data_IF_526238772422
#
_entry.id   IF_526238772422
#
_cell.length_a   1.000
_cell.length_b   1.000
_cell.length_c   1.000
_cell.angle_alpha   90.00
_cell.angle_beta   90.00
_cell.angle_gamma   90.00
#
_symmetry.space_group_name_H-M   'P 1'
#
loop_
_entity.id
_entity.type
_entity.pdbx_description
1 polymer ?
#
# COMPACT_ATOMS: atom_id res chain seq x y z
N UNK A 1 11.65 49.46 14.95
CA UNK A 1 10.65 50.11 14.99
C UNK A 1 9.45 49.78 13.90
N UNK A 2 7.97 50.01 14.73
CA UNK A 2 7.16 49.29 13.48
C UNK A 2 7.33 48.57 12.58
N UNK A 3 6.08 46.66 12.98
CA UNK A 3 5.02 47.03 13.59
C UNK A 3 3.94 47.23 12.47
N UNK A 4 3.37 46.59 11.81
CA UNK A 4 1.95 46.32 11.10
C UNK A 4 1.72 45.10 11.31
N UNK A 5 0.11 44.99 11.95
CA UNK A 5 -0.91 43.51 11.69
C UNK A 5 -1.85 43.21 10.73
N UNK A 6 -1.89 42.37 10.90
CA UNK A 6 -3.34 41.28 10.34
C UNK A 6 -3.94 40.76 11.20
N UNK A 7 -4.80 41.03 11.84
CA UNK A 7 -5.67 40.17 12.64
C UNK A 7 -6.84 39.40 11.74
N UNK A 8 -6.62 37.73 12.09
CA UNK A 8 -8.30 37.45 12.54
C UNK A 8 -8.77 36.42 13.51
N UNK A 9 -10.05 36.38 13.84
CA UNK A 9 -10.30 35.65 15.35
C UNK A 9 -10.28 34.18 14.87
N UNK A 10 -10.49 33.57 15.54
CA UNK A 10 -10.96 32.02 15.84
C UNK A 10 -11.10 31.85 17.19
N UNK A 11 -12.11 31.76 17.83
CA UNK A 11 -13.53 31.64 18.74
C UNK A 11 -12.98 30.18 19.59
N UNK A 12 -12.76 30.26 20.83
CA UNK A 12 -12.57 29.12 22.42
C UNK A 12 -13.77 27.94 21.52
N UNK A 13 -13.62 27.27 22.27
CA UNK A 13 -14.19 26.83 22.82
C UNK A 13 -13.30 25.43 24.13
N UNK A 14 -13.86 25.54 25.09
CA UNK A 14 -12.70 24.81 26.64
C UNK A 14 -13.04 23.28 26.71
N UNK A 15 -11.84 22.93 27.52
CA UNK A 15 -12.05 22.18 28.79
C UNK A 15 -10.51 21.63 29.07
N UNK A 16 -11.16 21.95 30.70
CA UNK A 16 -9.72 22.06 31.27
C UNK A 16 -9.98 20.44 32.45
N UNK A 17 -8.51 19.71 32.39
CA UNK A 17 -8.16 18.53 33.12
C UNK A 17 -7.06 19.06 33.94
N UNK A 18 -7.14 19.24 35.63
CA UNK A 18 -6.10 19.33 35.88
C UNK A 18 -6.41 18.37 37.24
N UNK A 19 -5.50 17.54 37.22
CA UNK A 19 -5.26 16.71 38.63
C UNK A 19 -4.34 17.56 39.33
N UNK A 20 -4.94 17.85 41.31
CA UNK A 20 -3.61 17.43 41.70
C UNK A 20 -3.79 17.00 43.50
N UNK A 21 -3.35 16.06 43.59
CA UNK A 21 -3.11 15.06 45.32
C UNK A 21 -2.39 16.75 46.00
N UNK A 22 -3.13 16.42 47.64
CA UNK A 22 -2.21 16.08 48.97
C UNK A 22 -2.71 16.48 49.86
N UNK A 23 -2.92 15.75 51.04
CA UNK A 23 -3.40 15.34 52.26
C UNK A 23 -3.60 16.69 52.98
N UNK A 24 -3.92 16.32 54.39
CA UNK A 24 -3.42 16.74 55.58
C UNK A 24 -4.20 15.91 57.02
N UNK A 25 -3.66 15.95 57.75
CA UNK A 25 -4.38 15.28 59.00
C UNK A 25 -4.82 16.39 60.41
N UNK A 26 -5.77 16.05 61.39
CA UNK A 26 -5.64 16.39 62.14
C UNK A 26 -6.23 15.20 63.09
N UNK A 27 -5.75 14.94 64.12
CA UNK A 27 -6.36 14.21 65.27
C UNK A 27 -7.10 14.94 66.72
N UNK A 28 -7.32 14.14 67.64
CA UNK A 28 -7.77 14.50 69.32
C UNK A 28 -9.09 13.44 68.53
N UNK A 29 -9.67 12.88 69.68
CA UNK A 29 -9.25 11.49 70.85
C UNK A 29 -10.19 11.77 72.02
N UNK A 30 -10.31 10.64 72.70
CA UNK A 30 -11.60 10.90 73.97
C UNK A 30 -12.43 9.42 74.12
N UNK A 31 -11.75 8.67 74.82
CA UNK A 31 -11.88 7.48 75.63
C UNK A 31 -13.53 7.64 76.78
N UNK A 32 -13.90 6.54 76.65
CA UNK A 32 -14.42 5.96 77.98
C UNK A 32 -15.54 4.78 77.64
N UNK A 33 -14.81 3.63 78.47
CA UNK A 33 -15.45 2.11 78.84
C UNK A 33 -16.78 2.37 79.77
N UNK A 34 -17.69 1.42 79.98
CA UNK A 34 -18.36 0.88 80.85
C UNK A 34 -18.82 -0.79 80.41
N UNK A 35 -17.60 -1.58 81.41
CA UNK A 35 -17.83 -3.09 81.08
C UNK A 35 -19.51 -3.53 81.83
N UNK A 36 -19.67 -5.01 81.46
CA UNK A 36 -21.36 -5.73 82.40
C UNK A 36 -22.66 -5.54 81.70
N UNK A 37 -22.90 -5.53 80.63
CA UNK A 37 -24.47 -6.22 80.41
C UNK A 37 -23.88 -8.29 80.38
N UNK A 38 -24.37 -9.12 81.06
CA UNK A 38 -24.61 -10.00 80.94
C UNK A 38 -25.16 -10.92 79.77
N UNK A 39 -25.04 -12.18 79.92
CA UNK A 39 -25.73 -12.90 78.85
C UNK A 39 -27.21 -12.98 79.12
N UNK A 40 -27.97 -12.90 77.82
CA UNK A 40 -28.76 -13.66 77.33
C UNK A 40 -29.15 -14.33 75.98
N UNK A 41 -28.38 -15.72 75.97
CA UNK A 41 -28.66 -16.80 74.39
C UNK A 41 -29.82 -16.71 73.86
N UNK A 42 -30.00 -16.05 73.22
CA UNK A 42 -30.66 -15.90 71.72
C UNK A 42 -30.44 -17.05 70.56
N UNK A 43 -30.53 -18.50 70.55
CA UNK A 43 -30.47 -19.41 69.63
C UNK A 43 -31.51 -19.25 68.67
N UNK A 44 -31.12 -18.14 67.88
CA UNK A 44 -31.45 -18.52 66.06
C UNK A 44 -30.13 -18.86 65.26
N UNK A 45 -30.51 -20.16 64.75
CA UNK A 45 -29.53 -20.61 63.95
C UNK A 45 -29.70 -20.23 62.95
N UNK A 46 -28.17 -19.20 62.38
CA UNK A 46 -27.95 -18.78 61.57
C UNK A 46 -27.22 -19.78 60.48
N UNK A 47 -28.22 -20.53 59.86
CA UNK A 47 -27.45 -21.09 58.53
C UNK A 47 -26.82 -20.44 57.49
N UNK A 48 -25.14 -20.35 57.98
CA UNK A 48 -24.31 -20.52 57.04
C UNK A 48 -24.66 -21.91 55.49
N UNK A 49 -24.65 -21.40 54.05
CA UNK A 49 -24.04 -22.28 53.21
C UNK A 49 -23.01 -23.51 53.22
N UNK A 50 -23.24 -24.54 54.32
CA UNK A 50 -22.27 -25.54 53.88
C UNK A 50 -22.11 -26.01 52.27
N UNK A 51 -21.36 -25.86 51.39
CA UNK A 51 -20.87 -26.37 50.09
C UNK A 51 -20.40 -27.47 50.70
N UNK A 52 -20.95 -28.57 50.83
CA UNK A 52 -20.36 -30.34 50.20
C UNK A 52 -21.67 -30.91 49.78
N UNK A 53 -22.41 -30.68 49.30
CA UNK A 53 -23.45 -31.75 48.09
C UNK A 53 -23.18 -31.41 47.02
N UNK A 54 -21.90 -32.02 46.43
CA UNK A 54 -21.81 -32.44 45.45
C UNK A 54 -22.94 -32.97 44.61
N UNK A 55 -23.48 -32.15 43.92
CA UNK A 55 -24.62 -32.49 43.05
C UNK A 55 -24.21 -33.30 41.36
N UNK A 56 -23.41 -34.43 41.71
CA UNK A 56 -23.61 -35.13 40.63
C UNK A 56 -24.80 -35.67 40.13
N UNK A 57 -25.80 -34.91 39.55
CA UNK A 57 -27.05 -34.78 38.78
C UNK A 57 -26.45 -34.57 37.68
N UNK A 58 -25.91 -34.85 36.90
CA UNK A 58 -25.76 -35.11 35.14
C UNK A 58 -27.10 -35.04 34.80
N UNK A 59 -27.75 -33.77 34.24
CA UNK A 59 -29.28 -34.38 33.69
C UNK A 59 -28.70 -34.24 32.53
N UNK A 60 -29.20 -35.24 31.91
CA UNK A 60 -29.31 -35.97 30.99
C UNK A 60 -30.02 -34.94 29.93
N UNK A 61 -29.51 -33.73 29.53
CA UNK A 61 -30.51 -32.62 28.58
C UNK A 61 -30.73 -33.34 27.22
N UNK A 62 -30.19 -34.59 27.02
CA UNK A 62 -30.84 -35.52 25.54
C UNK A 62 -31.84 -36.14 25.52
N UNK A 63 -32.82 -36.13 26.88
CA UNK A 63 -33.70 -36.66 27.16
C UNK A 63 -34.94 -36.52 26.56
N UNK A 64 -35.88 -37.44 25.29
CA UNK A 64 -36.74 -37.14 24.71
C UNK A 64 -38.00 -36.77 24.98
N UNK A 65 -38.52 -36.56 26.17
CA UNK A 65 -39.51 -35.94 27.09
C UNK A 65 -39.15 -34.62 27.34
N UNK A 66 -37.89 -34.13 27.37
CA UNK A 66 -37.59 -32.51 27.55
C UNK A 66 -37.85 -31.88 26.62
N UNK A 67 -37.59 -32.07 26.01
CA UNK A 67 -37.98 -31.26 24.42
C UNK A 67 -39.62 -31.16 23.97
N UNK A 68 -40.02 -30.06 24.45
CA UNK A 68 -41.39 -29.82 23.72
C UNK A 68 -41.14 -29.01 22.73
N UNK A 69 -41.78 -29.63 21.56
CA UNK A 69 -41.95 -29.00 20.20
C UNK A 69 -40.55 -28.81 18.97
N UNK A 70 -40.00 -29.95 18.96
CA UNK A 70 -39.16 -30.65 18.13
C UNK A 70 -39.46 -30.54 16.62
N UNK A 71 -41.09 -30.61 16.23
CA UNK A 71 -41.30 -30.57 14.89
C UNK A 71 -41.63 -29.13 14.55
N UNK A 72 -42.15 -28.17 15.95
CA UNK A 72 -42.72 -27.05 14.81
C UNK A 72 -41.29 -25.91 14.68
N UNK A 73 -39.99 -25.86 15.04
CA UNK A 73 -39.32 -24.99 15.98
C UNK A 73 -37.65 -25.68 15.05
N UNK A 74 -37.23 -25.45 14.15
CA UNK A 74 -36.02 -25.30 13.55
C UNK A 74 -34.46 -25.45 14.12
N UNK A 75 -34.52 -24.98 15.80
CA UNK A 75 -33.68 -24.89 16.38
C UNK A 75 -34.14 -25.72 17.36
N UNK A 76 -35.15 -26.46 17.78
CA UNK A 76 -35.69 -27.05 18.93
C UNK A 76 -34.82 -28.39 19.31
N UNK A 77 -33.65 -28.62 19.18
CA UNK A 77 -33.05 -29.76 19.68
C UNK A 77 -31.60 -28.88 20.40
N UNK A 78 -31.88 -27.44 20.81
CA UNK A 78 -30.83 -26.87 21.23
C UNK A 78 -31.19 -25.97 22.56
N UNK A 79 -30.44 -25.80 23.64
CA UNK A 79 -30.89 -25.57 24.36
C UNK A 79 -30.99 -23.53 24.32
N UNK A 80 -32.25 -23.12 24.68
CA UNK A 80 -33.09 -21.94 24.77
C UNK A 80 -31.64 -20.98 24.34
N UNK A 81 -30.37 -20.79 25.56
CA UNK A 81 -29.53 -19.75 25.53
C UNK A 81 -28.52 -19.96 24.00
N UNK A 82 -28.76 -20.84 23.75
CA UNK A 82 -28.13 -21.20 22.86
C UNK A 82 -28.81 -21.07 21.09
N UNK A 83 -29.90 -20.91 21.06
CA UNK A 83 -31.57 -20.52 20.16
C UNK A 83 -31.01 -18.91 20.32
N UNK A 84 -31.62 -18.07 20.82
CA UNK A 84 -31.34 -16.86 21.19
C UNK A 84 -29.85 -16.23 20.16
N UNK A 85 -28.73 -17.38 20.90
CA UNK A 85 -27.97 -16.88 20.13
C UNK A 85 -27.91 -16.66 18.86
N UNK A 86 -28.36 -17.80 18.25
CA UNK A 86 -28.55 -17.84 16.83
C UNK A 86 -29.26 -16.69 16.64
N UNK A 87 -30.56 -16.53 16.96
CA UNK A 87 -31.45 -15.76 16.30
C UNK A 87 -30.55 -14.41 16.48
N UNK A 88 -30.05 -13.96 17.60
CA UNK A 88 -29.60 -12.53 17.28
C UNK A 88 -28.53 -12.24 16.34
N UNK A 89 -27.80 -13.58 16.04
CA UNK A 89 -26.47 -13.87 14.99
C UNK A 89 -26.86 -13.45 13.48
N UNK A 90 -28.43 -14.10 13.46
CA UNK A 90 -29.13 -14.07 12.18
C UNK A 90 -30.22 -13.09 12.10
N UNK A 91 -30.67 -12.02 12.92
CA UNK A 91 -30.99 -11.00 12.63
C UNK A 91 -29.79 -10.06 12.36
N UNK A 92 -28.53 -10.08 13.40
CA UNK A 92 -26.92 -9.24 12.79
C UNK A 92 -26.68 -9.71 11.20
N UNK A 93 -27.02 -10.51 10.88
CA UNK A 93 -26.53 -11.20 9.76
C UNK A 93 -27.52 -10.79 8.26
N UNK A 94 -28.91 -10.40 8.71
CA UNK A 94 -29.67 -10.16 7.93
C UNK A 94 -29.86 -8.18 7.86
N UNK A 95 -29.30 -7.79 9.05
CA UNK A 95 -28.80 -6.29 9.08
C UNK A 95 -27.33 -6.14 8.22
N UNK A 96 -26.72 -6.77 8.40
CA UNK A 96 -25.62 -6.59 7.49
C UNK A 96 -25.83 -6.47 5.98
N UNK A 97 -26.57 -7.85 5.86
CA UNK A 97 -26.92 -7.95 4.52
C UNK A 97 -27.71 -7.58 3.71
N UNK A 98 -28.50 -6.58 4.21
CA UNK A 98 -29.74 -5.96 4.02
C UNK A 98 -28.90 -4.23 3.78
N UNK A 99 -28.03 -4.36 4.97
CA UNK A 99 -27.16 -3.03 4.70
C UNK A 99 -26.09 -3.38 3.53
N UNK A 100 -25.61 -4.08 3.16
CA UNK A 100 -24.63 -4.67 2.00
C UNK A 100 -25.01 -4.51 0.84
N UNK A 101 -26.38 -4.53 0.11
CA UNK A 101 -27.32 -4.73 -0.53
C UNK A 101 -27.70 -3.15 -1.05
N UNK A 102 -26.86 -1.90 -0.14
CA UNK A 102 -27.00 -0.73 -0.11
C UNK A 102 -25.49 -0.73 -0.82
N UNK A 103 -24.52 -1.14 -0.65
CA UNK A 103 -23.46 -1.22 -1.53
C UNK A 103 -23.39 -0.97 -3.20
N UNK A 104 -24.06 0.14 -3.71
CA UNK A 104 -24.03 0.31 -5.22
C UNK A 104 -23.06 0.18 -5.57
N UNK A 105 -22.08 -0.85 -5.84
CA UNK A 105 -20.94 -0.72 -6.94
C UNK A 105 -21.70 -1.61 -8.39
N UNK A 106 -22.93 -2.22 -8.59
CA UNK A 106 -23.28 -2.20 -10.02
C UNK A 106 -23.03 -1.25 -10.55
N UNK A 107 -22.60 -0.99 -11.66
CA UNK A 107 -22.47 0.08 -13.14
C UNK A 107 -21.16 1.23 -12.33
N UNK A 108 -20.78 0.67 -11.27
CA UNK A 108 -19.52 1.25 -10.86
C UNK A 108 -18.15 1.19 -12.33
N UNK A 109 -17.49 -0.10 -12.79
CA UNK A 109 -17.00 -0.58 -13.69
C UNK A 109 -17.35 0.41 -15.10
N UNK A 110 -18.84 0.27 -15.55
CA UNK A 110 -19.18 0.65 -16.36
C UNK A 110 -19.07 2.29 -16.29
N UNK A 111 -19.35 2.83 -15.33
CA UNK A 111 -19.37 4.37 -15.29
C UNK A 111 -17.87 4.75 -15.34
N UNK A 112 -16.87 3.63 -14.81
CA UNK A 112 -15.21 3.78 -14.79
C UNK A 112 -14.96 4.26 -16.28
N UNK A 113 -15.40 2.81 -17.13
CA UNK A 113 -15.09 2.77 -18.11
C UNK A 113 -15.33 3.97 -19.12
N UNK A 114 -16.77 4.62 -18.81
CA UNK A 114 -17.44 5.46 -19.45
C UNK A 114 -16.69 6.87 -19.46
N UNK A 115 -15.97 7.02 -18.16
CA UNK A 115 -15.32 8.49 -17.85
C UNK A 115 -13.79 8.06 -18.62
N UNK A 116 -13.87 6.95 -18.81
CA UNK A 116 -11.95 7.01 -19.44
C UNK A 116 -12.36 6.80 -20.84
N UNK A 117 -13.84 6.41 -21.81
CA UNK A 117 -13.82 6.53 -22.98
C UNK A 117 -14.03 7.73 -23.49
N UNK A 118 -14.64 8.83 -22.09
CA UNK A 118 -14.70 10.20 -22.74
C UNK A 118 -13.79 10.72 -22.98
N UNK A 119 -13.04 10.51 -21.77
CA UNK A 119 -11.55 11.35 -21.77
C UNK A 119 -10.65 10.80 -22.57
N UNK A 120 -10.81 9.53 -23.01
CA UNK A 120 -10.02 9.09 -24.57
C UNK A 120 -10.38 9.90 -25.44
N UNK A 121 -12.08 9.93 -25.73
CA UNK A 121 -12.73 10.69 -27.03
C UNK A 121 -12.12 12.44 -27.08
N UNK A 122 -12.09 12.70 -25.89
CA UNK A 122 -11.50 14.72 -25.41
C UNK A 122 -9.92 14.18 -25.76
N UNK A 123 -9.21 13.55 -25.42
CA UNK A 123 -7.34 13.45 -25.94
C UNK A 123 -7.94 13.04 -27.29
N UNK A 124 -8.56 12.48 -27.89
CA UNK A 124 -8.70 11.75 -29.41
C UNK A 124 -8.95 13.22 -30.53
N UNK A 125 -8.65 14.41 -29.94
CA UNK A 125 -8.32 15.05 -31.09
C UNK A 125 -7.25 14.51 -31.82
N UNK A 126 -7.59 14.32 -33.20
CA UNK A 126 -6.99 13.51 -33.75
C UNK A 126 -5.65 14.77 -34.43
N UNK A 127 -5.06 14.86 -33.27
CA UNK A 127 -3.57 15.81 -34.23
C UNK A 127 -3.45 14.76 -35.34
N UNK A 128 -3.25 16.09 -36.49
CA UNK A 128 -2.96 15.61 -37.72
C UNK A 128 -1.45 15.24 -37.67
N UNK A 129 -0.82 14.37 -38.67
CA UNK A 129 0.58 13.39 -38.19
C UNK A 129 1.16 15.00 -38.62
N UNK A 130 2.36 15.51 -38.11
CA UNK A 130 2.88 16.54 -38.70
C UNK A 130 4.01 16.25 -39.54
N UNK A 131 4.80 15.25 -40.23
CA UNK A 131 5.53 14.94 -40.96
C UNK A 131 5.91 14.98 -42.62
N UNK A 132 3.82 15.23 -43.13
CA UNK A 132 3.88 15.79 -44.30
C UNK A 132 3.76 17.51 -44.37
N UNK A 133 4.00 17.94 -43.19
CA UNK A 133 4.13 19.42 -42.52
C UNK A 133 5.74 19.37 -43.44
N UNK A 134 6.72 18.61 -43.14
CA UNK A 134 8.01 18.94 -43.12
C UNK A 134 8.43 18.69 -44.80
N UNK A 135 9.48 19.56 -44.76
CA UNK A 135 10.14 19.41 -46.20
C UNK A 135 11.04 18.25 -46.29
N UNK A 136 11.26 17.15 -47.43
CA UNK A 136 11.59 16.08 -47.99
C UNK A 136 12.82 16.00 -47.25
N UNK A 137 13.41 16.74 -47.43
CA UNK A 137 15.07 17.28 -46.60
C UNK A 137 15.00 16.67 -44.85
N UNK A 138 14.22 17.33 -44.56
CA UNK A 138 14.34 17.23 -43.08
C UNK A 138 13.55 16.43 -42.55
N UNK A 139 12.36 15.75 -43.69
CA UNK A 139 11.75 14.27 -43.25
C UNK A 139 12.87 13.06 -43.18
N UNK A 140 13.23 13.60 -43.97
CA UNK A 140 14.39 12.40 -44.25
C UNK A 140 15.43 12.62 -43.24
N UNK A 141 15.91 13.56 -42.42
CA UNK A 141 16.71 13.52 -41.15
C UNK A 141 15.98 13.47 -40.42
N UNK A 142 14.44 13.72 -40.02
CA UNK A 142 13.58 13.09 -38.91
C UNK A 142 14.02 11.42 -38.80
N UNK A 143 13.83 10.84 -39.92
CA UNK A 143 13.68 9.75 -40.21
C UNK A 143 15.04 8.97 -40.10
N UNK A 144 16.17 9.20 -40.21
CA UNK A 144 17.42 8.84 -39.89
C UNK A 144 17.68 8.88 -38.49
N UNK A 145 17.38 10.42 -37.99
CA UNK A 145 17.30 10.21 -36.62
C UNK A 145 16.65 9.36 -35.29
N UNK A 146 15.27 9.04 -36.06
CA UNK A 146 14.38 8.08 -35.12
C UNK A 146 14.50 6.67 -35.65
N UNK A 147 15.31 6.48 -36.43
CA UNK A 147 16.57 4.99 -36.10
C UNK A 147 17.71 5.19 -35.24
N UNK A 148 18.53 6.21 -35.04
CA UNK A 148 19.69 6.13 -34.12
C UNK A 148 18.98 5.80 -32.94
N UNK A 149 17.73 6.95 -32.58
CA UNK A 149 17.44 6.78 -31.32
C UNK A 149 16.67 5.88 -30.81
N UNK A 150 16.05 4.81 -31.42
CA UNK A 150 15.24 3.50 -31.52
C UNK A 150 17.13 2.82 -31.27
N UNK A 151 17.78 2.58 -31.77
CA UNK A 151 19.20 1.77 -32.18
C UNK A 151 19.73 1.88 -30.65
N UNK A 152 19.71 3.57 -29.91
CA UNK A 152 20.83 3.63 -28.81
C UNK A 152 20.12 2.98 -27.37
N UNK A 153 18.71 2.85 -27.62
CA UNK A 153 17.89 2.92 -26.41
C UNK A 153 17.31 1.42 -26.04
N UNK A 154 17.20 0.37 -25.28
CA UNK A 154 16.67 -1.04 -25.55
C UNK A 154 15.43 -0.57 -24.77
N UNK A 155 14.59 -0.75 -25.81
CA UNK A 155 12.98 -0.84 -25.69
C UNK A 155 12.51 0.67 -25.80
N UNK A 156 10.86 0.57 -24.83
CA UNK A 156 10.49 1.91 -25.32
C UNK A 156 9.37 2.21 -26.44
N UNK A 157 9.22 3.19 -27.17
CA UNK A 157 8.28 3.63 -28.11
C UNK A 157 8.81 3.32 -29.66
N UNK A 158 8.24 2.80 -30.12
CA UNK A 158 8.58 2.36 -31.74
C UNK A 158 8.86 3.57 -32.50
N UNK A 159 9.76 3.23 -33.82
CA UNK A 159 10.94 4.30 -34.31
C UNK A 159 9.48 5.29 -35.09
N UNK A 160 8.21 4.99 -35.39
CA UNK A 160 7.22 5.65 -35.88
C UNK A 160 6.98 6.85 -35.25
N UNK A 161 6.75 6.40 -33.58
CA UNK A 161 6.01 7.23 -32.39
C UNK A 161 7.57 8.42 -32.29
N UNK A 162 8.79 8.02 -32.01
CA UNK A 162 9.96 8.80 -32.21
C UNK A 162 9.61 9.51 -33.87
N UNK A 163 10.14 9.25 -34.74
CA UNK A 163 9.65 9.99 -35.69
C UNK A 163 8.78 10.82 -35.91
N UNK A 164 7.27 10.31 -35.42
CA UNK A 164 6.22 11.81 -35.68
C UNK A 164 6.68 13.01 -34.20
N UNK A 165 7.07 12.42 -32.62
CA UNK A 165 7.38 13.37 -31.83
C UNK A 165 8.68 14.21 -32.57
N UNK A 166 9.96 13.62 -32.88
CA UNK A 166 10.90 14.44 -34.20
C UNK A 166 10.11 15.86 -34.79
N UNK A 167 8.88 15.14 -35.33
CA UNK A 167 8.42 15.91 -36.97
C UNK A 167 7.76 16.75 -36.30
N UNK A 168 7.13 16.56 -34.71
CA UNK A 168 5.92 17.39 -33.82
C UNK A 168 6.98 18.83 -33.69
N UNK A 169 8.25 18.28 -33.46
CA UNK A 169 9.40 19.50 -31.94
C UNK A 169 9.29 20.48 -33.60
N UNK A 170 10.26 19.72 -34.78
CA UNK A 170 10.54 20.69 -35.93
C UNK A 170 9.60 21.61 -36.27
N UNK A 171 8.52 21.24 -36.37
CA UNK A 171 7.58 21.91 -37.00
C UNK A 171 7.06 23.19 -35.99
N UNK A 172 7.11 22.91 -34.94
CA UNK A 172 6.66 23.73 -33.17
C UNK A 172 8.25 24.55 -33.62
N UNK A 173 9.12 24.61 -34.47
CA UNK A 173 10.15 25.42 -34.76
C UNK A 173 11.19 24.96 -33.75
N UNK A 174 11.51 23.64 -33.60
CA UNK A 174 12.79 23.36 -33.04
C UNK A 174 13.88 22.81 -33.77
N UNK A 175 15.41 23.68 -33.59
CA UNK A 175 16.17 22.95 -34.61
C UNK A 175 16.37 21.23 -34.56
N UNK A 176 17.11 20.57 -35.60
CA UNK A 176 16.83 19.33 -35.70
C UNK A 176 17.88 18.49 -34.29
N UNK A 177 18.79 19.78 -33.72
CA UNK A 177 19.47 19.05 -32.61
C UNK A 177 18.91 19.12 -31.60
N UNK A 178 18.50 20.29 -31.34
CA UNK A 178 17.47 20.43 -29.97
C UNK A 178 16.12 19.57 -30.44
N UNK A 179 15.71 19.45 -30.92
CA UNK A 179 15.01 18.16 -31.19
C UNK A 179 15.08 17.14 -31.08
N UNK A 180 16.49 16.56 -31.40
CA UNK A 180 16.93 14.85 -31.40
C UNK A 180 17.06 15.11 -29.70
N UNK A 181 17.85 15.87 -28.99
CA UNK A 181 18.48 15.79 -27.96
C UNK A 181 16.90 15.36 -27.06
N UNK A 182 16.43 16.30 -27.07
CA UNK A 182 15.07 16.21 -25.92
C UNK A 182 14.11 15.13 -26.16
N UNK A 183 14.12 14.68 -27.73
CA UNK A 183 13.66 13.50 -27.67
C UNK A 183 14.16 12.42 -27.26
N UNK A 184 15.71 12.12 -27.29
CA UNK A 184 16.22 11.02 -26.48
C UNK A 184 16.40 11.10 -25.04
N UNK A 185 15.99 12.16 -24.15
CA UNK A 185 15.82 12.45 -22.86
C UNK A 185 14.47 12.38 -22.81
N UNK A 186 13.27 12.32 -23.26
CA UNK A 186 11.81 11.99 -23.48
C UNK A 186 11.97 10.44 -23.31
N UNK A 187 12.83 9.84 -24.63
CA UNK A 187 12.78 8.63 -24.67
C UNK A 187 13.38 7.67 -23.14
N UNK A 188 14.55 8.13 -22.72
CA UNK A 188 14.67 7.74 -21.38
C UNK A 188 13.98 7.54 -20.46
N UNK A 189 12.99 8.80 -20.56
CA UNK A 189 12.56 8.98 -19.20
C UNK A 189 11.21 8.06 -19.50
N UNK A 190 10.75 7.15 -20.69
CA UNK A 190 9.46 7.04 -20.58
C UNK A 190 10.06 5.49 -20.72
N UNK A 191 8.40 4.87 -19.53
CA UNK A 191 8.54 3.26 -18.96
C UNK A 191 8.42 2.69 -20.34
N UNK A 192 9.19 1.40 -19.64
CA UNK A 192 9.43 0.14 -21.12
C UNK A 192 11.33 0.49 -21.27
N UNK A 193 11.45 2.11 -21.89
CA UNK A 193 12.98 2.27 -21.95
C UNK A 193 13.83 1.72 -20.91
N UNK A 194 14.61 0.64 -21.58
CA UNK A 194 15.76 0.08 -20.24
C UNK A 194 17.04 1.40 -20.95
N UNK A 195 17.00 1.54 -19.31
CA UNK A 195 17.93 2.92 -19.09
C UNK A 195 19.72 1.99 -18.23
N UNK A 196 20.66 2.85 -19.52
CA UNK A 196 21.90 2.62 -19.18
C UNK A 196 22.49 3.09 -17.49
N UNK A 197 22.93 2.50 -16.56
CA UNK A 197 22.91 2.72 -15.30
C UNK A 197 23.59 4.06 -15.20
N UNK A 198 24.67 4.34 -15.64
CA UNK A 198 25.54 5.98 -16.01
C UNK A 198 24.53 6.88 -16.54
N UNK A 199 23.17 6.92 -17.12
CA UNK A 199 22.45 7.71 -17.49
C UNK A 199 21.42 7.86 -16.55
N UNK A 200 21.46 6.68 -15.86
CA UNK A 200 20.27 6.88 -14.86
C UNK A 200 19.98 8.43 -13.67
N UNK A 201 21.03 8.62 -13.24
CA UNK A 201 21.19 10.27 -12.48
C UNK A 201 20.44 11.35 -13.24
N UNK A 202 20.90 11.40 -14.55
CA UNK A 202 20.16 12.45 -15.56
C UNK A 202 18.61 12.15 -16.07
N UNK A 203 18.09 11.37 -16.25
CA UNK A 203 16.66 11.05 -16.16
C UNK A 203 15.91 11.43 -15.55
N UNK A 204 15.14 12.57 -16.24
CA UNK A 204 13.89 13.34 -15.43
C UNK A 204 12.85 12.87 -14.59
N UNK A 205 12.88 11.55 -15.36
CA UNK A 205 11.79 10.50 -14.23
C UNK A 205 12.06 10.15 -13.08
N UNK A 206 11.05 10.01 -12.32
CA UNK A 206 11.45 9.66 -10.96
C UNK A 206 11.66 7.93 -11.04
N UNK A 207 11.16 7.24 -11.90
CA UNK A 207 11.07 5.85 -12.10
C UNK A 207 11.72 5.56 -13.10
N UNK A 208 12.88 4.70 -13.27
CA UNK A 208 13.32 4.19 -14.50
C UNK A 208 13.77 2.68 -14.38
N UNK A 209 13.50 2.11 -15.92
CA UNK A 209 13.71 0.62 -15.50
C UNK A 209 15.52 0.67 -16.46
N UNK A 210 16.01 -0.52 -15.40
CA UNK A 210 17.16 -0.73 -15.59
C UNK A 210 17.74 -2.45 -15.71
N UNK A 211 18.65 -2.69 -16.16
CA UNK A 211 19.05 -3.67 -16.91
C UNK A 211 20.51 -4.49 -16.53
N UNK A 212 20.65 -5.12 -15.40
CA UNK A 212 22.48 -5.42 -14.90
C UNK A 212 22.68 -6.98 -14.52
N UNK A 213 23.67 -7.11 -14.30
CA UNK A 213 23.89 -8.18 -13.16
C UNK A 213 24.23 -7.45 -11.61
N UNK A 214 24.11 -8.23 -10.97
CA UNK A 214 24.23 -8.18 -9.49
C UNK A 214 25.56 -8.55 -8.74
N UNK A 215 26.59 -7.66 -9.00
CA UNK A 215 28.06 -8.09 -8.48
C UNK A 215 28.25 -8.37 -7.02
N UNK A 216 27.01 -7.97 -6.23
CA UNK A 216 27.44 -7.73 -4.43
C UNK A 216 26.51 -7.70 -3.88
N UNK A 217 25.78 -8.41 -3.02
CA UNK A 217 25.29 -8.15 -1.81
C UNK A 217 25.55 -7.99 -0.60
N UNK A 218 24.94 -7.18 -0.05
CA UNK A 218 25.36 -6.88 1.68
C UNK A 218 24.06 -7.40 2.61
N UNK A 219 24.65 -7.40 3.88
CA UNK A 219 23.87 -7.68 4.81
C UNK A 219 23.10 -6.40 5.05
N UNK A 220 21.35 -6.39 5.48
CA UNK A 220 20.39 -5.26 5.52
C UNK A 220 20.69 -4.89 6.96
N UNK A 221 21.51 -3.59 6.66
CA UNK A 221 21.22 -2.46 7.97
C UNK A 221 20.22 -2.71 8.77
N UNK A 222 18.98 -2.45 8.40
CA UNK A 222 17.67 -2.55 8.86
C UNK A 222 16.89 -3.70 8.53
N UNK A 223 15.85 -3.60 9.55
CA UNK A 223 14.15 -4.59 9.35
C UNK A 223 13.81 -4.06 8.05
N UNK A 224 13.95 -3.31 7.55
CA UNK A 224 12.84 -2.54 6.56
C UNK A 224 13.46 -2.34 5.55
N UNK A 225 14.84 -3.33 5.56
CA UNK A 225 15.37 -3.48 4.09
C UNK A 225 15.34 -4.87 4.05
N UNK A 226 15.24 -5.42 2.89
CA UNK A 226 15.33 -6.73 2.45
C UNK A 226 16.18 -7.44 2.15
N UNK A 227 17.17 -6.56 1.01
CA UNK A 227 18.33 -6.77 0.35
C UNK A 227 18.71 -5.29 0.01
N UNK A 228 20.12 -5.15 0.11
CA UNK A 228 21.14 -4.16 -0.46
C UNK A 228 21.90 -4.68 -1.12
N UNK A 229 22.69 -4.11 -2.57
CA UNK A 229 23.74 -4.59 -3.14
C UNK A 229 23.50 -3.45 -4.08
N UNK A 230 24.83 -3.89 -5.21
CA UNK A 230 25.02 -3.27 -6.59
C UNK A 230 24.78 -4.02 -7.74
N UNK A 231 24.09 -3.29 -8.59
CA UNK A 231 23.82 -4.07 -9.46
C UNK A 231 24.58 -3.02 -10.87
N UNK A 232 25.22 -3.48 -11.83
CA UNK A 232 26.19 -3.28 -12.83
C UNK A 232 25.92 -3.85 -14.41
N UNK A 233 26.13 -2.67 -15.32
CA UNK A 233 26.05 -3.11 -16.79
C UNK A 233 27.34 -2.51 -17.37
N UNK A 234 27.22 -2.85 -18.85
CA UNK A 234 28.64 -2.62 -19.16
C UNK A 234 29.39 -1.02 -19.02
N UNK A 235 28.29 -0.12 -18.65
CA UNK A 235 28.44 1.55 -18.54
C UNK A 235 28.76 1.80 -16.90
N UNK A 236 28.24 1.49 -15.93
CA UNK A 236 28.34 1.82 -14.57
C UNK A 236 28.04 0.73 -13.65
N UNK A 237 28.29 0.93 -12.19
CA UNK A 237 27.49 0.26 -11.36
C UNK A 237 26.95 1.18 -10.13
N UNK A 238 25.57 0.92 -10.13
CA UNK A 238 24.63 1.70 -8.93
C UNK A 238 24.15 0.54 -7.77
N UNK A 239 23.93 1.58 -6.57
CA UNK A 239 23.30 0.61 -5.34
C UNK A 239 22.34 0.49 -5.70
N UNK A 240 21.47 -0.62 -5.55
CA UNK A 240 19.84 -1.25 -5.26
C UNK A 240 19.37 -1.23 -3.66
N UNK A 241 18.22 -1.03 -3.70
CA UNK A 241 17.56 -1.30 -2.46
C UNK A 241 16.46 -1.90 -2.45
N UNK A 242 16.15 -3.56 -2.20
CA UNK A 242 14.74 -3.84 -1.80
C UNK A 242 14.34 -3.56 -0.72
N UNK A 243 13.03 -3.05 -0.40
CA UNK A 243 12.50 -3.05 0.80
C UNK A 243 11.79 -4.46 1.07
N UNK A 244 11.66 -4.42 2.35
CA UNK A 244 10.89 -5.73 3.10
C UNK A 244 9.34 -5.47 2.48
N UNK A 245 8.59 -4.48 2.47
CA UNK A 245 7.25 -3.85 2.32
C UNK A 245 6.76 -4.10 0.96
N UNK A 246 8.06 -4.52 -0.06
CA UNK A 246 7.87 -4.29 -1.49
C UNK A 246 7.59 -5.86 -1.62
N UNK A 247 7.37 -6.67 -1.09
CA UNK A 247 7.31 -8.26 -1.15
C UNK A 247 7.98 -9.16 -2.48
N UNK A 248 8.80 -8.14 -3.23
CA UNK A 248 9.78 -8.49 -4.17
C UNK A 248 10.49 -9.82 -4.17
N UNK A 249 10.59 -10.40 -5.40
CA UNK A 249 11.23 -12.10 -5.43
C UNK A 249 13.11 -11.23 -5.09
N UNK A 250 13.44 -12.16 -4.23
CA UNK A 250 15.27 -12.19 -3.54
C UNK A 250 15.72 -12.16 -4.95
N UNK A 251 17.37 -11.44 -5.10
CA UNK A 251 17.80 -11.41 -6.18
C UNK A 251 19.25 -12.35 -5.58
N UNK A 252 20.04 -12.95 -6.72
CA UNK A 252 21.74 -13.62 -5.98
C UNK A 252 22.71 -12.73 -6.65
N UNK A 253 24.04 -12.88 -6.13
CA UNK A 253 25.34 -12.66 -6.92
C UNK A 253 25.43 -13.41 -8.07
N UNK A 254 25.95 -12.62 -9.38
CA UNK A 254 25.96 -13.11 -10.60
C UNK A 254 24.79 -12.99 -11.31
N UNK A 255 23.72 -12.64 -10.89
CA UNK A 255 22.48 -12.96 -11.80
C UNK A 255 22.19 -11.73 -12.41
N UNK A 256 21.81 -11.86 -13.71
CA UNK A 256 21.49 -10.61 -14.79
C UNK A 256 19.67 -10.67 -13.90
N UNK A 257 19.75 -9.28 -14.10
CA UNK A 257 18.15 -8.85 -13.68
C UNK A 257 17.61 -7.35 -13.85
N UNK A 258 16.30 -7.45 -14.98
CA UNK A 258 16.26 -6.15 -15.31
C UNK A 258 15.02 -5.99 -14.10
N UNK A 259 15.55 -4.25 -13.65
CA UNK A 259 14.40 -3.50 -12.75
C UNK A 259 13.29 -3.08 -13.13
N UNK A 260 12.24 -3.17 -13.35
CA UNK A 260 11.56 -2.24 -13.75
C UNK A 260 10.71 -1.16 -12.55
N UNK A 261 10.42 0.43 -12.92
CA UNK A 261 9.49 1.05 -11.94
C UNK A 261 10.57 1.51 -10.85
N UNK A 262 12.05 1.04 -10.99
CA UNK A 262 12.70 1.62 -10.00
C UNK A 262 12.83 3.00 -9.40
N UNK A 263 12.35 3.03 -7.93
CA UNK A 263 12.70 4.29 -7.95
C UNK A 263 13.44 5.11 -7.61
N UNK A 264 13.97 6.22 -8.20
CA UNK A 264 15.43 6.76 -7.73
C UNK A 264 15.00 7.35 -6.96
N UNK A 265 16.34 7.31 -5.76
CA UNK A 265 16.33 7.77 -4.58
C UNK A 265 17.53 8.37 -4.13
N UNK A 266 18.30 9.39 -3.77
CA UNK A 266 19.25 10.29 -4.01
C UNK A 266 19.57 10.52 -2.26
N UNK A 267 20.97 10.17 -2.20
CA UNK A 267 21.86 9.95 -1.11
C UNK A 267 23.43 10.52 -0.79
N UNK A 268 23.71 11.97 -0.07
CA UNK A 268 24.79 12.06 -0.85
C UNK A 268 25.17 12.17 -1.58
N UNK A 269 24.42 12.88 -2.66
CA UNK A 269 24.87 13.18 -4.61
C UNK A 269 24.64 12.23 -4.89
N UNK A 270 24.51 10.91 -4.27
CA UNK A 270 24.96 9.78 -5.15
C UNK A 270 23.63 9.32 -5.34
N UNK A 271 22.86 9.07 -6.62
CA UNK A 271 21.70 8.56 -6.91
C UNK A 271 21.89 6.93 -6.81
N UNK A 272 20.87 6.32 -6.37
CA UNK A 272 20.65 4.82 -5.81
C UNK A 272 18.94 4.39 -6.31
N UNK A 273 18.75 2.69 -6.55
CA UNK A 273 17.74 2.84 -7.02
C UNK A 273 17.16 2.20 -6.01
N UNK A 274 15.71 2.38 -5.85
CA UNK A 274 14.82 1.78 -4.90
C UNK A 274 14.12 0.88 -5.17
N UNK A 275 13.85 -0.61 -5.28
CA UNK A 275 12.69 -1.10 -5.90
C UNK A 275 12.06 -1.40 -4.36
N UNK A 276 10.46 -0.99 -4.99
CA UNK A 276 9.47 -0.87 -4.16
C UNK A 276 8.28 -1.73 -4.60
N UNK A 277 7.01 -2.00 -4.03
CA UNK A 277 6.13 -2.50 -4.53
C UNK A 277 5.25 -2.32 -5.82
N UNK A 278 5.41 -1.02 -6.05
CA UNK A 278 5.24 -0.86 -7.77
C UNK A 278 6.33 -1.73 -8.79
N UNK A 279 7.68 -1.58 -8.45
CA UNK A 279 8.45 -2.16 -8.75
C UNK A 279 8.45 -3.82 -9.38
N UNK A 280 9.04 -4.24 -10.77
CA UNK A 280 8.88 -5.34 -11.22
C UNK A 280 10.41 -6.28 -11.71
N UNK A 281 10.34 -7.10 -10.53
CA UNK A 281 11.77 -7.49 -11.16
C UNK A 281 11.19 -8.75 -12.08
N UNK A 282 12.22 -9.15 -13.23
CA UNK A 282 12.18 -10.08 -14.72
C UNK A 282 13.90 -10.53 -14.28
N UNK A 283 13.64 -11.84 -14.81
CA UNK A 283 15.03 -12.48 -14.32
C UNK A 283 15.05 -12.97 -15.92
N UNK A 284 16.40 -12.76 -16.73
CA UNK A 284 16.24 -12.63 -18.22
C UNK A 284 16.74 -14.07 -18.38
N UNK A 285 17.13 -14.52 -17.40
CA UNK A 285 18.15 -16.17 -17.11
C UNK A 285 17.47 -16.99 -16.45
N UNK A 286 16.73 -16.58 -15.33
CA UNK A 286 15.80 -17.62 -14.88
C UNK A 286 15.17 -18.54 -15.85
N UNK A 287 15.35 -20.09 -15.90
CA UNK A 287 14.36 -20.98 -16.46
C UNK A 287 14.88 -21.66 -17.89
N UNK A 288 15.57 -20.45 -17.74
CA UNK A 288 16.66 -20.79 -19.12
C UNK A 288 17.51 -22.64 -19.00
N UNK A 289 16.30 -23.60 -19.68
CA UNK A 289 16.63 -24.72 -19.17
C UNK A 289 17.42 -25.77 -20.08
N UNK A 290 18.47 -24.88 -20.90
CA UNK A 290 19.43 -25.32 -21.74
C UNK A 290 20.52 -24.90 -22.08
N UNK A 291 21.58 -24.98 -20.62
CA UNK A 291 23.03 -24.70 -20.80
C UNK A 291 23.37 -26.14 -20.74
N UNK A 292 23.99 -26.94 -21.66
CA UNK A 292 24.52 -27.99 -21.84
C UNK A 292 25.93 -27.83 -20.95
N UNK A 293 26.21 -28.70 -19.87
CA UNK A 293 27.64 -28.43 -19.02
C UNK A 293 29.29 -29.13 -19.93
#
# INVERSE_FOLDING_TARGET
MSSTNFRDHKTSDESSVNQEAAAEKTDVGGDVGDPFAEDIVDETPEFSPSIEQETHTKVETNHPETVVGREENEFGHLPLAQEERIRAREEELELISAKATFGRQEEREKRTREVVLEQRRERRVEQADPRPELEQAQLAEVNKQSVRITETVRGGPSRAAVSRRLAKKVTDGKSMIDATLEEMDEVKAESGTIVDIADVPEVEAGEVDVEGEIIELWGPSKASISQVGLIADDTEKMKFTIWTNSYQTNVSEGETVRIRNAAKNWHNERCNLAVTGWSRLEFPERGQWWTPE
#
